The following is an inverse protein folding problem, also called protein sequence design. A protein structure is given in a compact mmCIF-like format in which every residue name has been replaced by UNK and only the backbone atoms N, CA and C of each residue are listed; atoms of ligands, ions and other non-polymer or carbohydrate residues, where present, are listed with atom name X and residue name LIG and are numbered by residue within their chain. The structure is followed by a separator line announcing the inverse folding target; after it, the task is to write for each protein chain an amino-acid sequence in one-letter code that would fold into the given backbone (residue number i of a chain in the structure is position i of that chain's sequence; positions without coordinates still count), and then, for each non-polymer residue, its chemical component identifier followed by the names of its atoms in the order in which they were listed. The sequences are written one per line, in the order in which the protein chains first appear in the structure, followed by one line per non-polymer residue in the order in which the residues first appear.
data_IF_826288282019
#
_entry.id   IF_826288282019
#
_cell.length_a   1.000
_cell.length_b   1.000
_cell.length_c   1.000
_cell.angle_alpha   90.00
_cell.angle_beta   90.00
_cell.angle_gamma   90.00
#
_symmetry.space_group_name_H-M   'P 1'
#
loop_
_entity.id
_entity.type
_entity.pdbx_description
1 polymer ?
#
# COMPACT_ATOMS: atom_id res chain seq x y z
N UNK A 1 16.23 -17.53 -16.90
CA UNK A 1 16.97 -18.12 -15.77
C UNK A 1 15.90 -18.16 -14.85
N UNK A 2 14.70 -19.35 -14.39
CA UNK A 2 13.85 -19.69 -13.46
C UNK A 2 14.49 -19.83 -12.42
N UNK A 3 14.68 -18.85 -11.49
CA UNK A 3 15.66 -19.39 -10.07
C UNK A 3 14.17 -19.58 -9.55
N UNK A 4 14.23 -21.14 -8.86
CA UNK A 4 13.30 -21.98 -7.98
C UNK A 4 13.25 -20.99 -6.40
N UNK A 5 12.95 -20.20 -5.81
CA UNK A 5 13.04 -19.90 -4.03
C UNK A 5 12.41 -20.87 -3.52
N UNK A 6 12.79 -21.60 -2.84
CA UNK A 6 12.32 -22.56 -1.46
C UNK A 6 12.17 -22.34 -0.38
N UNK A 7 11.09 -21.60 -0.23
CA UNK A 7 10.89 -21.32 1.44
C UNK A 7 10.62 -22.66 2.18
N UNK A 8 11.76 -23.01 3.25
CA UNK A 8 12.17 -24.06 3.61
C UNK A 8 11.14 -23.68 4.98
N UNK A 9 10.84 -22.84 5.25
CA UNK A 9 10.32 -22.50 6.99
C UNK A 9 9.00 -21.05 6.41
N UNK A 10 7.75 -21.79 6.47
CA UNK A 10 7.05 -20.95 5.96
C UNK A 10 6.40 -20.46 7.14
N UNK A 11 6.44 -20.48 8.50
CA UNK A 11 6.47 -20.06 9.32
C UNK A 11 6.94 -18.98 10.10
N UNK A 12 8.63 -19.04 9.88
CA UNK A 12 9.66 -17.95 9.33
C UNK A 12 9.60 -17.25 8.65
N UNK A 13 8.77 -17.44 7.26
CA UNK A 13 8.96 -16.48 6.34
C UNK A 13 7.47 -15.53 6.48
N UNK A 14 6.57 -16.08 6.86
CA UNK A 14 5.79 -15.39 7.28
C UNK A 14 5.59 -14.37 8.33
N UNK A 15 6.06 -14.91 9.72
CA UNK A 15 6.73 -13.47 10.49
C UNK A 15 7.66 -12.54 10.11
N UNK A 16 8.89 -13.16 9.20
CA UNK A 16 9.55 -12.06 8.69
C UNK A 16 8.44 -11.33 7.71
N UNK A 17 7.66 -11.55 6.43
CA UNK A 17 7.03 -10.44 6.11
C UNK A 17 6.20 -9.75 6.83
N UNK A 18 5.70 -10.26 8.05
CA UNK A 18 4.78 -9.56 9.00
C UNK A 18 5.15 -8.43 9.64
N UNK A 19 6.63 -8.58 10.10
CA UNK A 19 7.61 -7.69 10.51
C UNK A 19 8.06 -6.43 9.47
N UNK A 20 8.59 -7.04 8.60
CA UNK A 20 9.01 -6.01 7.07
C UNK A 20 7.81 -5.22 7.12
N UNK A 21 5.81 -5.61 7.18
CA UNK A 21 5.49 -4.82 6.81
C UNK A 21 5.09 -3.93 7.79
N UNK A 22 5.29 -4.51 9.33
CA UNK A 22 4.56 -3.77 10.44
C UNK A 22 5.26 -2.70 11.10
N UNK A 23 6.97 -3.20 11.17
CA UNK A 23 7.86 -2.29 11.84
C UNK A 23 8.44 -1.71 10.80
N UNK A 24 9.01 -0.43 11.57
CA UNK A 24 10.23 0.48 10.68
C UNK A 24 11.66 0.03 10.55
N UNK A 25 11.94 -1.35 11.24
CA UNK A 25 13.49 -1.72 10.94
C UNK A 25 13.20 -3.22 11.54
N UNK A 26 13.86 -3.58 10.87
CA UNK A 26 13.62 -5.25 11.14
C UNK A 26 15.31 -6.14 10.82
N UNK A 27 15.33 -6.29 12.14
CA UNK A 27 16.83 -6.98 12.21
C UNK A 27 16.66 -8.63 11.58
N UNK A 28 18.15 -8.77 10.66
CA UNK A 28 18.20 -9.65 10.04
C UNK A 28 19.59 -10.28 10.41
N UNK A 29 19.62 -11.62 11.57
CA UNK A 29 21.14 -12.40 11.28
C UNK A 29 21.24 -13.04 10.82
N UNK A 30 22.52 -13.21 9.74
CA UNK A 30 23.44 -13.78 9.09
C UNK A 30 24.21 -14.80 10.20
N UNK A 31 23.95 -15.75 10.24
CA UNK A 31 25.91 -16.62 10.57
C UNK A 31 26.12 -17.23 9.37
N UNK A 32 27.14 -17.73 9.41
CA UNK A 32 27.76 -18.71 8.56
C UNK A 32 29.33 -19.26 9.14
N UNK A 33 29.77 -19.92 8.69
CA UNK A 33 30.92 -20.39 9.13
C UNK A 33 32.16 -20.31 7.89
N UNK A 34 33.11 -19.97 8.04
CA UNK A 34 33.80 -19.30 6.86
C UNK A 34 35.20 -19.81 7.46
N UNK A 35 35.60 -20.43 5.85
CA UNK A 35 37.19 -20.37 6.05
C UNK A 35 38.06 -18.97 5.30
N UNK A 36 38.98 -18.67 6.02
CA UNK A 36 39.80 -18.09 5.59
C UNK A 36 41.36 -17.65 5.08
N UNK A 37 41.64 -17.15 4.22
CA UNK A 37 43.07 -17.43 4.27
C UNK A 37 44.18 -16.14 4.19
N UNK A 38 44.94 -15.87 5.48
CA UNK A 38 45.86 -14.51 5.16
C UNK A 38 47.27 -14.63 5.48
N UNK A 39 47.80 -13.89 5.08
CA UNK A 39 49.46 -14.34 5.10
C UNK A 39 50.08 -15.37 5.12
N UNK A 40 49.79 -16.39 3.81
CA UNK A 40 50.18 -17.68 3.67
C UNK A 40 49.40 -18.79 4.79
N UNK A 41 48.57 -18.20 5.88
CA UNK A 41 47.72 -18.70 6.32
C UNK A 41 46.77 -19.31 6.30
N UNK A 42 46.14 -20.30 7.05
CA UNK A 42 44.66 -20.95 6.58
C UNK A 42 43.83 -20.84 8.53
N UNK A 43 42.82 -20.13 8.29
CA UNK A 43 42.06 -20.10 9.44
C UNK A 43 40.44 -20.89 9.09
N UNK A 44 40.25 -21.71 9.35
CA UNK A 44 38.48 -22.36 9.43
C UNK A 44 37.77 -22.26 10.29
N UNK A 45 36.94 -22.57 10.21
CA UNK A 45 35.27 -22.28 10.83
C UNK A 45 35.62 -21.19 11.73
N UNK A 46 35.62 -19.99 11.07
CA UNK A 46 35.56 -18.64 11.28
C UNK A 46 34.01 -18.78 11.87
N UNK A 47 33.82 -18.40 13.22
CA UNK A 47 32.03 -17.66 13.46
C UNK A 47 31.88 -16.70 12.42
N UNK A 48 31.21 -16.28 11.49
CA UNK A 48 30.92 -15.37 11.39
C UNK A 48 29.29 -14.78 11.87
N UNK A 49 29.19 -13.89 11.92
CA UNK A 49 27.48 -13.41 13.12
C UNK A 49 27.51 -11.91 12.64
N UNK A 50 26.77 -11.58 11.84
CA UNK A 50 26.47 -10.29 10.93
C UNK A 50 24.59 -9.92 11.01
N UNK A 51 24.08 -9.09 12.03
CA UNK A 51 23.19 -8.15 11.99
C UNK A 51 22.87 -7.38 11.06
N UNK A 52 21.80 -7.24 10.02
CA UNK A 52 21.84 -6.20 9.23
C UNK A 52 20.09 -5.80 9.35
N UNK A 53 20.04 -4.33 9.73
CA UNK A 53 18.97 -3.69 9.61
C UNK A 53 18.62 -3.43 8.46
N UNK A 54 17.26 -4.04 8.06
CA UNK A 54 16.34 -3.85 6.75
C UNK A 54 15.28 -2.74 7.72
N UNK A 55 15.49 -1.45 6.55
CA UNK A 55 13.85 -0.84 6.83
C UNK A 55 12.90 -1.30 6.04
N UNK A 56 11.54 -1.53 6.87
CA UNK A 56 10.43 -1.86 6.76
C UNK A 56 9.34 -1.32 5.97
N UNK A 57 8.42 -1.62 5.82
CA UNK A 57 7.33 -0.63 5.68
C UNK A 57 6.42 0.74 7.00
N UNK A 58 6.86 -0.11 8.00
CA UNK A 58 6.03 1.12 9.18
C UNK A 58 4.55 0.89 8.79
N UNK A 59 3.94 -0.39 8.55
CA UNK A 59 2.58 -0.23 8.00
C UNK A 59 1.89 0.89 6.86
N UNK A 60 2.92 1.38 6.72
CA UNK A 60 2.88 2.61 5.34
C UNK A 60 2.00 3.84 6.00
N UNK A 61 2.21 4.42 6.98
CA UNK A 61 1.86 5.12 7.99
C UNK A 61 2.31 6.41 7.19
N UNK A 62 3.43 6.59 6.97
CA UNK A 62 4.17 8.16 7.12
C UNK A 62 4.79 7.61 5.61
N UNK A 63 3.85 7.40 4.76
CA UNK A 63 3.91 7.40 2.76
C UNK A 63 4.42 8.73 2.10
N UNK A 64 5.26 9.22 1.80
CA UNK A 64 5.66 10.52 0.85
C UNK A 64 4.85 10.28 -0.46
N UNK A 65 3.41 10.55 -0.51
CA UNK A 65 2.66 10.36 -1.63
C UNK A 65 1.94 12.04 -1.95
N UNK A 66 2.50 11.79 -3.17
CA UNK A 66 1.72 13.01 -4.09
C UNK A 66 0.61 12.79 -4.86
N UNK A 67 -0.83 13.32 -4.18
CA UNK A 67 -1.89 13.11 -5.52
C UNK A 67 -1.73 13.62 -6.71
N UNK A 68 -1.62 13.46 -7.98
CA UNK A 68 -1.48 14.02 -9.03
C UNK A 68 -2.53 14.07 -10.01
N UNK A 69 -3.64 13.45 -10.33
CA UNK A 69 -4.78 13.87 -10.28
C UNK A 69 -5.90 12.52 -10.07
N UNK A 70 -6.96 13.14 -9.72
CA UNK A 70 -8.04 12.24 -9.06
C UNK A 70 -9.15 12.40 -10.23
N UNK A 71 -9.56 11.14 -11.05
CA UNK A 71 -11.00 11.21 -12.16
C UNK A 71 -12.41 11.13 -11.86
N UNK A 72 -12.83 11.80 -11.22
CA UNK A 72 -14.57 10.99 -10.92
C UNK A 72 -15.30 10.89 -11.80
N UNK A 73 -15.57 9.26 -12.22
CA UNK A 73 -16.02 9.18 -13.85
C UNK A 73 -17.50 8.36 -13.78
N UNK A 74 -17.36 7.34 -12.80
CA UNK A 74 -18.53 6.45 -12.68
C UNK A 74 -19.27 7.03 -10.82
N UNK A 75 -20.82 7.04 -11.39
CA UNK A 75 -21.75 7.11 -10.30
C UNK A 75 -23.07 6.98 -9.93
N UNK A 76 -22.93 5.40 -10.90
CA UNK A 76 -24.11 4.33 -11.07
C UNK A 76 -24.18 3.41 -10.06
N UNK A 77 -25.35 2.92 -10.54
CA UNK A 77 -25.33 1.07 -9.73
C UNK A 77 -25.36 0.76 -8.12
N UNK A 78 -25.55 2.24 -7.50
CA UNK A 78 -25.26 2.15 -5.86
C UNK A 78 -23.46 2.71 -5.61
N UNK A 79 -22.68 2.88 -6.39
CA UNK A 79 -21.09 3.26 -6.25
C UNK A 79 -20.73 4.26 -6.47
N UNK A 80 -19.85 5.15 -6.43
CA UNK A 80 -19.18 5.98 -6.94
C UNK A 80 -17.81 5.54 -7.04
N UNK A 81 -17.14 5.72 -9.15
CA UNK A 81 -16.30 5.13 -8.72
C UNK A 81 -15.28 6.26 -9.47
N UNK A 82 -13.35 6.27 -8.91
CA UNK A 82 -12.84 7.46 -9.43
C UNK A 82 -11.54 6.80 -9.30
N UNK A 83 -10.56 6.68 -10.54
CA UNK A 83 -9.14 6.92 -10.45
C UNK A 83 -8.30 7.91 -10.09
N UNK A 84 -7.47 7.57 -8.95
CA UNK A 84 -6.55 8.44 -8.55
C UNK A 84 -5.30 8.32 -8.98
N UNK A 85 -4.76 9.05 -9.52
CA UNK A 85 -3.33 9.19 -10.17
C UNK A 85 -2.08 9.51 -9.01
N UNK A 86 -1.43 8.79 -8.63
CA UNK A 86 -0.37 9.17 -7.37
C UNK A 86 0.82 9.04 -7.71
N UNK A 87 2.21 9.88 -7.10
CA UNK A 87 3.64 9.42 -6.90
C UNK A 87 3.41 8.74 -5.06
N UNK A 88 3.92 7.63 -5.36
CA UNK A 88 3.94 6.86 -4.33
C UNK A 88 5.78 6.87 -4.05
N UNK A 89 6.29 7.33 -2.60
CA UNK A 89 7.57 7.10 -2.43
C UNK A 89 7.37 5.82 -1.53
N UNK A 90 8.11 4.83 -1.37
CA UNK A 90 8.36 3.17 -0.80
C UNK A 90 9.80 3.60 -0.23
N UNK A 91 9.91 3.58 1.27
CA UNK A 91 10.98 3.79 1.94
C UNK A 91 11.72 3.00 2.42
N UNK A 92 11.16 1.30 2.45
CA UNK A 92 11.62 0.14 2.50
C UNK A 92 12.61 -0.13 2.03
N UNK A 93 13.72 -1.15 2.42
CA UNK A 93 14.67 -1.59 1.69
C UNK A 93 14.33 -2.56 0.75
N UNK A 94 12.83 -2.90 0.75
CA UNK A 94 12.27 -4.02 0.14
C UNK A 94 11.32 -3.44 -0.47
N UNK A 95 11.01 -3.73 -1.90
CA UNK A 95 10.09 -3.50 -2.89
C UNK A 95 8.89 -4.99 -3.33
N UNK A 96 7.88 -4.45 -2.86
CA UNK A 96 6.61 -5.37 -3.45
C UNK A 96 5.89 -5.51 -4.61
N UNK A 97 7.19 -6.19 -5.55
CA UNK A 97 6.99 -5.73 -6.93
C UNK A 97 5.95 -7.33 -7.53
N UNK A 98 5.49 -7.62 -7.99
CA UNK A 98 4.15 -8.31 -8.84
C UNK A 98 3.70 -9.39 -7.48
N UNK A 99 3.27 -8.24 -6.77
CA UNK A 99 2.79 -9.15 -5.55
C UNK A 99 0.98 -9.15 -5.97
N UNK A 100 0.68 -8.89 -7.06
CA UNK A 100 -1.06 -8.46 -7.60
C UNK A 100 -1.60 -6.97 -7.56
N UNK A 101 -2.57 -7.15 -7.73
CA UNK A 101 -3.35 -6.06 -7.62
C UNK A 101 -3.66 -5.95 -6.22
N UNK A 102 -3.41 -4.93 -5.16
CA UNK A 102 -3.51 -4.48 -3.90
C UNK A 102 -4.96 -4.11 -3.74
N UNK A 103 -5.80 -4.33 -3.15
CA UNK A 103 -6.92 -4.08 -2.81
C UNK A 103 -7.59 -4.34 -1.21
N UNK A 104 -7.55 -2.78 -1.30
CA UNK A 104 -7.35 -2.55 0.92
C UNK A 104 -8.78 -1.51 0.86
N UNK A 105 -9.40 -1.74 1.69
CA UNK A 105 -10.29 -1.33 2.50
C UNK A 105 -10.08 0.19 2.71
N UNK A 106 -10.78 1.13 2.20
CA UNK A 106 -10.89 2.51 2.45
C UNK A 106 -11.83 2.80 3.58
N UNK A 107 -11.57 4.11 4.03
CA UNK A 107 -12.51 4.39 5.48
C UNK A 107 -12.11 6.13 5.51
N UNK A 108 -13.57 6.73 6.20
CA UNK A 108 -13.69 7.73 6.82
C UNK A 108 -14.27 8.24 8.12
N UNK A 109 -13.94 8.12 8.82
CA UNK A 109 -14.68 7.39 10.19
C UNK A 109 -15.11 6.48 10.03
N UNK A 110 -16.44 5.98 9.02
CA UNK A 110 -16.70 4.63 9.03
C UNK A 110 -16.23 4.13 7.60
N UNK A 111 -16.68 2.70 7.31
CA UNK A 111 -16.26 2.07 5.71
C UNK A 111 -17.26 2.95 5.14
N UNK A 112 -16.07 3.35 3.86
CA UNK A 112 -16.49 3.80 2.15
C UNK A 112 -16.61 3.01 1.63
N UNK A 113 -15.68 2.26 1.11
CA UNK A 113 -15.63 1.17 0.28
C UNK A 113 -13.89 0.68 0.08
N UNK A 114 -13.36 0.62 -0.87
CA UNK A 114 -12.52 -0.28 -1.60
C UNK A 114 -11.32 0.70 -2.82
N UNK A 115 -10.51 0.18 -2.51
CA UNK A 115 -9.35 0.82 -3.60
C UNK A 115 -8.30 -0.03 -3.74
N UNK A 116 -7.91 -0.25 -5.65
CA UNK A 116 -7.44 -1.23 -5.82
C UNK A 116 -6.65 -0.97 -6.95
N UNK A 117 -5.38 -1.27 -6.74
CA UNK A 117 -3.90 -1.11 -7.53
C UNK A 117 -4.78 -1.58 -9.34
N UNK A 118 -4.58 -0.18 -10.23
CA UNK A 118 -4.76 -0.92 -11.70
C UNK A 118 -3.47 -1.51 -12.35
N UNK A 119 -1.93 -1.48 -11.66
CA UNK A 119 -0.90 -1.90 -12.47
C UNK A 119 -0.28 -3.05 -11.24
N UNK A 120 -1.36 -4.43 -11.46
CA UNK A 120 -0.86 -5.24 -9.76
C UNK A 120 0.77 -5.55 -10.43
N UNK A 121 1.46 -5.80 -11.70
CA UNK A 121 3.02 -6.09 -11.87
C UNK A 121 3.63 -4.95 -10.94
N UNK A 122 3.13 -3.86 -11.26
CA UNK A 122 4.34 -2.95 -10.55
C UNK A 122 4.07 -2.99 -9.05
N UNK A 123 2.86 -3.12 -8.51
CA UNK A 123 2.91 -3.43 -7.02
C UNK A 123 3.43 -2.09 -6.11
N UNK A 124 4.23 -2.27 -5.38
CA UNK A 124 5.26 -1.13 -4.71
C UNK A 124 6.78 -1.42 -4.48
N UNK A 125 7.33 -0.93 -6.19
CA UNK A 125 8.52 -1.17 -5.88
C UNK A 125 9.10 -0.43 -5.11
N UNK A 126 10.51 -0.18 -4.86
CA UNK A 126 11.18 0.85 -3.81
C UNK A 126 11.33 2.07 -4.52
N UNK A 127 11.27 2.77 -3.77
CA UNK A 127 11.49 4.05 -4.15
C UNK A 127 10.80 4.79 -4.76
N UNK A 128 10.56 6.09 -5.63
CA UNK A 128 9.01 6.71 -6.02
C UNK A 128 8.71 6.17 -7.32
N UNK A 129 7.36 5.68 -6.99
CA UNK A 129 6.66 5.45 -8.82
C UNK A 129 5.26 5.91 -8.30
N UNK A 130 4.94 5.90 -10.05
CA UNK A 130 3.71 6.54 -10.44
C UNK A 130 2.76 5.55 -10.21
N UNK A 131 1.34 5.40 -9.85
CA UNK A 131 0.19 4.67 -9.54
C UNK A 131 -0.81 4.81 -9.85
N UNK A 132 -2.07 4.23 -10.62
CA UNK A 132 -3.28 4.60 -10.23
C UNK A 132 -4.24 3.58 -9.67
N UNK A 133 -4.77 4.10 -8.78
CA UNK A 133 -5.91 2.90 -8.04
C UNK A 133 -6.83 3.49 -8.14
N UNK A 134 -8.19 2.45 -8.24
CA UNK A 134 -9.27 2.47 -9.05
C UNK A 134 -10.18 2.58 -7.43
N UNK A 135 -10.85 3.27 -7.05
CA UNK A 135 -11.36 3.50 -5.52
C UNK A 135 -12.81 3.39 -6.10
N UNK A 136 -13.84 2.75 -5.09
CA UNK A 136 -15.05 2.19 -5.47
C UNK A 136 -15.69 3.02 -3.91
N UNK A 137 -16.10 3.85 -3.98
CA UNK A 137 -17.47 3.78 -2.91
C UNK A 137 -18.63 3.51 -2.80
N UNK A 138 -19.55 3.66 -2.01
CA UNK A 138 -20.90 2.98 -1.38
C UNK A 138 -21.49 4.08 -1.21
N UNK A 139 -22.79 4.34 -2.19
CA UNK A 139 -23.28 5.34 -2.09
C UNK A 139 -24.34 4.99 -0.58
N UNK A 140 -24.26 4.60 -0.21
CA UNK A 140 -25.11 4.13 0.98
C UNK A 140 -24.25 4.37 2.38
N UNK A 141 -22.76 4.62 1.92
CA UNK A 141 -21.94 5.01 3.18
C UNK A 141 -22.10 6.41 4.24
N UNK A 142 -22.61 6.08 5.08
CA UNK A 142 -22.17 7.35 6.00
C UNK A 142 -20.86 8.49 5.98
N UNK A 143 -20.20 7.73 5.22
CA UNK A 143 -18.78 8.55 5.08
C UNK A 143 -18.45 9.39 3.52
N UNK A 144 -19.60 9.28 2.97
CA UNK A 144 -19.77 9.57 1.65
C UNK A 144 -19.96 11.44 1.93
N UNK A 145 -21.03 11.49 2.39
CA UNK A 145 -20.82 13.04 2.85
C UNK A 145 -19.77 14.13 2.81
N UNK A 146 -19.12 13.25 4.49
CA UNK A 146 -17.78 14.15 4.42
C UNK A 146 -16.86 13.91 3.63
N UNK A 147 -16.47 12.72 2.75
CA UNK A 147 -15.54 12.92 1.71
C UNK A 147 -15.65 13.87 0.82
N UNK A 148 -16.98 13.85 0.28
CA UNK A 148 -17.53 14.64 -0.75
C UNK A 148 -17.54 16.40 -0.46
N UNK A 149 -18.09 16.82 0.89
CA UNK A 149 -17.86 17.70 1.72
C UNK A 149 -16.21 18.34 1.85
N UNK A 150 -15.53 17.62 1.77
CA UNK A 150 -13.95 17.85 2.13
C UNK A 150 -13.44 18.14 0.68
N UNK A 151 -13.67 17.79 -0.17
CA UNK A 151 -13.55 18.12 -1.86
C UNK A 151 -13.77 19.13 -1.71
N UNK A 152 -14.38 19.63 -1.40
CA UNK A 152 -15.34 21.27 -1.65
C UNK A 152 -14.45 22.54 -0.66
N UNK A 153 -14.51 21.28 0.61
CA UNK A 153 -14.36 22.39 1.52
C UNK A 153 -12.32 22.49 2.13
N UNK A 154 -11.54 21.92 0.59
CA UNK A 154 -10.01 22.29 0.34
C UNK A 154 -9.28 20.65 0.96
N UNK A 155 -9.92 19.86 1.27
CA UNK A 155 -9.06 18.93 1.75
C UNK A 155 -10.19 16.99 2.10
N UNK A 156 -9.50 16.25 1.87
CA UNK A 156 -10.15 14.94 2.58
C UNK A 156 -8.93 13.85 3.13
N UNK A 157 -9.36 13.26 4.03
CA UNK A 157 -8.52 12.92 4.70
C UNK A 157 -9.34 11.15 4.68
N UNK A 158 -8.45 10.25 3.97
CA UNK A 158 -9.05 9.04 4.64
C UNK A 158 -8.09 8.00 5.05
N UNK A 159 -8.77 6.80 5.87
CA UNK A 159 -7.54 6.00 6.14
C UNK A 159 -7.98 4.45 5.12
N UNK A 160 -6.49 4.09 4.55
CA UNK A 160 -6.75 3.04 3.94
C UNK A 160 -6.16 1.80 4.43
N UNK A 161 -6.79 0.34 4.67
CA UNK A 161 -6.46 -0.71 5.47
C UNK A 161 -6.45 -1.82 4.32
N UNK A 162 -5.49 -2.88 4.79
CA UNK A 162 -5.12 -3.79 3.99
C UNK A 162 -6.13 -5.08 4.97
N UNK A 163 -7.23 -4.55 5.60
CA UNK A 163 -8.23 -5.73 5.84
C UNK A 163 -9.05 -6.19 5.26
N UNK A 164 -9.27 -5.80 3.97
CA UNK A 164 -9.84 -6.65 2.71
C UNK A 164 -9.31 -7.76 2.26
N UNK A 165 -10.63 -8.93 2.89
CA UNK A 165 -10.30 -10.04 2.55
C UNK A 165 -9.71 -10.60 0.61
N UNK A 166 -9.84 -9.74 0.15
CA UNK A 166 -9.21 -9.96 -1.22
C UNK A 166 -8.18 -9.16 -1.20
N UNK A 167 -7.27 -8.40 -0.44
CA UNK A 167 -6.19 -7.99 -0.67
C UNK A 167 -4.89 -7.77 -1.55
N UNK A 168 -4.73 -9.29 -1.68
CA UNK A 168 -4.02 -9.78 -2.51
C UNK A 168 -4.57 -11.15 -2.44
N UNK A 169 -4.00 -11.67 -3.99
CA UNK A 169 -3.91 -13.26 -4.72
C UNK A 169 -2.91 -13.97 -4.10
N UNK A 170 -1.97 -13.82 -3.36
CA UNK A 170 -1.15 -13.94 -3.02
C UNK A 170 -0.85 -14.31 -0.86
N UNK A 171 -1.50 -15.84 -1.18
CA UNK A 171 -1.76 -16.23 0.59
C UNK A 171 -0.99 -16.53 1.48
N UNK A 172 0.64 -16.17 1.17
CA UNK A 172 1.86 -15.94 1.70
C UNK A 172 1.91 -14.72 2.48
N UNK A 173 1.43 -13.88 1.55
CA UNK A 173 1.41 -11.92 1.77
C UNK A 173 0.04 -11.70 2.44
N UNK A 174 -0.95 -12.61 2.49
CA UNK A 174 -2.24 -11.88 3.57
C UNK A 174 -2.56 -11.51 4.90
N UNK A 175 -1.63 -12.06 6.08
CA UNK A 175 -1.64 -11.68 6.99
C UNK A 175 -0.58 -10.18 6.92
N UNK A 176 0.69 -9.95 6.57
CA UNK A 176 1.32 -9.12 6.01
C UNK A 176 0.58 -7.92 5.83
N UNK A 177 -0.27 -8.15 4.23
CA UNK A 177 -0.95 -7.18 3.80
C UNK A 177 -2.15 -6.19 4.86
N UNK A 178 -2.11 -7.66 5.63
CA UNK A 178 -3.73 -7.15 6.78
C UNK A 178 -2.72 -5.94 7.80
N UNK A 179 -1.50 -5.99 7.91
CA UNK A 179 -1.51 -4.94 8.82
C UNK A 179 -0.90 -3.55 8.60
N UNK A 180 -1.59 -3.16 7.11
CA UNK A 180 -1.06 -1.93 6.37
C UNK A 180 -2.47 -1.15 7.22
N UNK A 181 -1.92 0.03 7.55
CA UNK A 181 -2.66 0.99 8.33
C UNK A 181 -2.38 2.66 7.92
N UNK A 182 -3.06 2.71 6.43
CA UNK A 182 -2.07 4.14 5.93
C UNK A 182 -3.39 5.16 6.13
N UNK A 183 -2.50 6.48 6.63
CA UNK A 183 -3.23 7.85 6.50
C UNK A 183 -3.51 8.64 4.88
N UNK A 184 -4.11 9.09 3.73
CA UNK A 184 -3.50 9.21 2.99
C UNK A 184 -4.57 11.02 2.83
N UNK A 185 -3.83 12.16 2.85
CA UNK A 185 -4.10 13.34 2.87
C UNK A 185 -4.10 13.64 1.83
N UNK A 186 -5.32 14.49 1.22
CA UNK A 186 -5.05 15.11 0.16
C UNK A 186 -5.85 16.65 0.42
N UNK A 187 -5.07 18.05 -0.26
CA UNK A 187 -5.41 19.22 0.25
C UNK A 187 -5.70 20.43 -0.67
N UNK A 188 -5.52 19.89 -1.92
CA UNK A 188 -5.81 20.30 -3.23
C UNK A 188 -7.32 20.36 -3.43
N UNK A 189 -8.17 20.27 -2.66
CA UNK A 189 -9.17 20.77 -3.15
C UNK A 189 -9.99 19.82 -4.30
N UNK A 190 -10.32 20.82 -5.10
CA UNK A 190 -10.86 20.74 -6.63
C UNK A 190 -9.78 20.98 -8.23
N UNK A 191 -8.71 21.38 -7.34
CA UNK A 191 -7.39 21.87 -8.70
C UNK A 191 -7.17 20.69 -9.07
N UNK A 192 -6.91 19.10 -8.50
CA UNK A 192 -6.34 17.94 -8.83
C UNK A 192 -7.79 16.59 -9.62
N UNK A 193 -9.15 17.83 -9.16
CA UNK A 193 -10.18 16.97 -9.25
C UNK A 193 -10.84 16.68 -10.97
N UNK A 194 -11.19 16.11 -11.89
CA UNK A 194 -11.85 15.81 -12.76
C UNK A 194 -13.00 15.18 -12.44
N UNK A 195 -14.51 15.78 -12.76
CA UNK A 195 -15.71 15.07 -12.48
C UNK A 195 -16.55 15.12 -13.97
N UNK A 196 -17.24 13.81 -14.03
CA UNK A 196 -17.75 13.39 -15.27
C UNK A 196 -19.21 14.19 -15.00
N UNK A 197 -19.67 15.03 -15.80
CA UNK A 197 -20.86 16.05 -15.24
C UNK A 197 -22.08 15.59 -14.98
N UNK A 198 -22.65 13.62 -15.42
CA UNK A 198 -23.39 12.79 -14.73
C UNK A 198 -23.33 12.73 -13.37
N UNK A 199 -22.12 12.65 -12.60
CA UNK A 199 -21.61 12.45 -11.41
C UNK A 199 -22.05 13.36 -10.49
N UNK A 200 -21.61 15.04 -10.86
CA UNK A 200 -22.14 16.37 -10.30
C UNK A 200 -23.49 16.64 -9.43
N UNK A 201 -24.42 16.00 -10.40
CA UNK A 201 -26.05 16.17 -10.23
C UNK A 201 -26.36 15.63 -8.77
N UNK A 202 -25.51 14.12 -8.68
CA UNK A 202 -25.52 12.96 -7.55
C UNK A 202 -25.13 13.19 -6.54
N UNK A 203 -23.58 14.43 -6.42
CA UNK A 203 -23.18 14.75 -5.64
C UNK A 203 -23.79 16.10 -5.25
N UNK A 204 -24.46 17.01 -5.52
CA UNK A 204 -25.17 17.69 -5.35
C UNK A 204 -26.37 17.31 -4.24
N UNK A 205 -27.29 15.95 -4.82
CA UNK A 205 -28.07 15.45 -4.17
C UNK A 205 -27.41 15.24 -2.55
N UNK A 206 -25.96 14.35 -2.91
CA UNK A 206 -25.83 13.90 -1.71
C UNK A 206 -25.59 15.26 -0.46
N UNK A 207 -25.15 16.50 -1.22
CA UNK A 207 -25.03 17.12 -0.27
C UNK A 207 -26.49 17.99 0.02
N UNK A 208 -27.59 17.88 -0.24
CA UNK A 208 -28.96 18.01 0.06
C UNK A 208 -29.43 19.50 -0.75
N UNK A 209 -28.39 19.84 -2.58
CA UNK A 209 -29.05 20.76 -3.47
C UNK A 209 -29.45 20.16 -3.99
#
# INVERSE_FOLDING_TARGET
MDTTMVISDMDGFNAMAEAMMQDETVPITAEAAVDAHAMGMSFNNLNFERTLSLVGFDKLQDLDLEVQHIDLWGCSDGVYDMDVNASINNPSTMGLQGIGALNMSVYNDSYLGYAYSEKPELGMPRGQSNQTFRVIMSEDSSALEGVITGFFSGGVEVNVRGDNPYSTEYTQFKEAIGKVNMTVEYDDGLDKVSFNTSCVSSFLTVLGY
#
